data_IF_958737927015
#
_entry.id   IF_958737927015
#
_cell.length_a   1.000
_cell.length_b   1.000
_cell.length_c   1.000
_cell.angle_alpha   90.00
_cell.angle_beta   90.00
_cell.angle_gamma   90.00
#
_symmetry.space_group_name_H-M   'P 1'
#
loop_
_entity.id
_entity.type
_entity.pdbx_description
1 polymer ?
#
# COMPACT_ATOMS: atom_id res chain seq x y z
N UNK A 1 -29.95 9.54 -13.78
CA UNK A 1 -29.09 9.70 -13.22
C UNK A 1 -28.71 10.90 -12.66
N UNK A 2 -28.50 11.34 -11.19
CA UNK A 2 -28.81 12.51 -10.77
C UNK A 2 -26.98 13.03 -11.62
N UNK A 3 -27.05 14.34 -12.01
CA UNK A 3 -25.85 14.74 -12.11
C UNK A 3 -24.49 15.10 -11.07
N UNK A 4 -23.80 14.02 -11.74
CA UNK A 4 -22.85 14.16 -10.66
C UNK A 4 -21.94 15.45 -10.20
N UNK A 5 -21.91 16.58 -10.00
CA UNK A 5 -21.48 17.69 -9.99
C UNK A 5 -20.34 17.74 -9.17
N UNK A 6 -19.09 17.76 -9.74
CA UNK A 6 -18.01 18.20 -8.72
C UNK A 6 -17.91 18.95 -7.81
N UNK A 7 -17.48 19.33 -6.28
CA UNK A 7 -17.65 19.53 -5.43
C UNK A 7 -16.22 19.82 -5.62
N UNK A 8 -14.57 19.47 -5.59
CA UNK A 8 -13.56 19.66 -5.97
C UNK A 8 -13.11 20.20 -7.37
N UNK A 9 -12.09 20.72 -7.60
CA UNK A 9 -11.44 20.73 -8.89
C UNK A 9 -9.93 20.65 -8.59
N UNK A 10 -9.41 20.29 -9.67
CA UNK A 10 -7.44 20.96 -9.54
C UNK A 10 -7.04 21.34 -10.21
N UNK A 11 -6.14 22.38 -9.37
CA UNK A 11 -5.63 23.94 -9.91
C UNK A 11 -4.44 23.49 -10.12
N UNK A 12 -3.28 24.41 -11.02
CA UNK A 12 -1.92 24.67 -10.89
C UNK A 12 -1.75 25.96 -9.63
N UNK A 13 -1.34 25.65 -8.70
CA UNK A 13 -0.87 26.72 -7.82
C UNK A 13 0.25 27.93 -8.32
N UNK A 14 1.31 27.03 -8.41
CA UNK A 14 2.39 27.54 -9.15
C UNK A 14 3.67 26.73 -9.03
N UNK A 15 4.84 26.82 -9.37
CA UNK A 15 6.06 26.14 -9.45
C UNK A 15 6.45 25.18 -8.38
N UNK A 16 6.60 25.88 -7.22
CA UNK A 16 6.38 25.68 -5.81
C UNK A 16 5.99 24.30 -5.17
N UNK A 17 4.49 24.77 -5.17
CA UNK A 17 3.56 23.91 -4.75
C UNK A 17 3.01 22.97 -6.15
N UNK A 18 3.12 23.40 -6.79
CA UNK A 18 2.54 22.55 -7.99
C UNK A 18 1.23 22.52 -7.80
N UNK A 19 0.20 20.88 -7.86
CA UNK A 19 -1.32 21.00 -8.42
C UNK A 19 -2.01 21.17 -6.71
N UNK A 20 -3.14 21.76 -6.87
CA UNK A 20 -4.10 21.44 -5.37
C UNK A 20 -5.20 21.51 -6.11
N UNK A 21 -5.91 21.38 -4.77
CA UNK A 21 -7.51 21.12 -4.31
C UNK A 21 -8.19 21.95 -3.90
N UNK A 22 -9.17 23.05 -4.66
CA UNK A 22 -10.07 23.95 -4.80
C UNK A 22 -11.50 23.24 -4.16
N UNK A 23 -12.01 23.99 -3.57
CA UNK A 23 -13.78 23.73 -3.45
C UNK A 23 -14.03 24.57 -4.17
N UNK A 24 -15.60 23.64 -4.89
CA UNK A 24 -16.29 24.29 -5.70
C UNK A 24 -18.08 24.77 -4.99
N UNK A 25 -17.82 24.24 -3.50
CA UNK A 25 -19.16 24.58 -2.66
C UNK A 25 -17.86 24.37 -1.15
N UNK A 26 -19.67 25.15 -0.87
CA UNK A 26 -19.40 25.28 0.85
C UNK A 26 -19.00 24.09 1.59
N UNK A 27 -18.15 24.20 2.09
CA UNK A 27 -18.44 22.85 3.20
C UNK A 27 -17.92 23.10 4.96
N UNK A 28 -19.11 22.17 5.49
CA UNK A 28 -19.17 22.64 6.92
C UNK A 28 -18.05 21.41 7.46
N UNK A 29 -18.25 21.66 8.91
CA UNK A 29 -16.82 20.85 9.97
C UNK A 29 -17.94 19.64 9.44
N UNK A 30 -17.47 18.08 9.55
CA UNK A 30 -17.62 17.20 9.19
C UNK A 30 -18.06 16.64 8.05
N UNK A 31 -18.30 17.36 6.92
CA UNK A 31 -18.74 17.18 5.47
C UNK A 31 -17.09 16.29 5.07
N UNK A 32 -17.74 15.06 4.57
CA UNK A 32 -16.90 14.34 3.90
C UNK A 32 -16.59 15.20 2.62
N UNK A 33 -15.43 15.72 1.77
CA UNK A 33 -14.87 15.84 1.09
C UNK A 33 -15.24 15.55 -0.50
N UNK A 34 -14.51 14.44 -0.56
CA UNK A 34 -14.06 13.27 -1.44
C UNK A 34 -13.64 12.08 -1.13
N UNK A 35 -14.12 10.79 -1.62
CA UNK A 35 -13.68 9.34 -0.97
C UNK A 35 -12.81 9.30 -2.52
N UNK A 36 -11.76 8.76 -2.32
CA UNK A 36 -11.25 7.94 -3.08
C UNK A 36 -10.87 6.26 -2.77
N UNK A 37 -10.37 5.59 -3.72
CA UNK A 37 -9.96 4.40 -3.82
C UNK A 37 -8.45 4.33 -4.14
N UNK A 38 -7.21 3.82 -3.15
CA UNK A 38 -6.48 3.74 -3.22
C UNK A 38 -6.09 3.06 -4.47
N UNK A 39 -4.91 4.12 -5.43
CA UNK A 39 -4.81 3.16 -6.92
C UNK A 39 -3.96 2.29 -6.56
N UNK A 40 -3.47 2.02 -5.14
CA UNK A 40 -2.98 0.43 -4.74
C UNK A 40 -2.63 0.99 -3.32
N UNK A 41 -2.40 -0.23 -2.70
CA UNK A 41 -2.09 -0.52 -1.04
C UNK A 41 -1.54 -2.09 -0.77
N UNK A 42 -0.65 -1.89 -0.24
CA UNK A 42 0.05 -3.14 0.34
C UNK A 42 0.42 -3.24 1.93
N UNK A 43 0.33 -4.23 2.84
CA UNK A 43 0.27 -4.19 3.80
C UNK A 43 2.33 -4.35 4.19
N UNK A 44 2.35 -3.28 5.38
CA UNK A 44 3.61 -3.38 5.57
C UNK A 44 4.02 -5.22 5.94
N UNK A 45 5.19 -5.54 5.58
CA UNK A 45 5.52 -7.14 5.66
C UNK A 45 6.24 -7.21 6.54
N UNK A 46 6.42 -6.39 7.79
CA UNK A 46 6.65 -6.87 9.18
C UNK A 46 4.98 -7.09 9.86
N UNK A 47 4.28 -6.55 9.90
CA UNK A 47 2.47 -6.83 10.14
C UNK A 47 2.00 -7.78 9.60
N UNK A 48 2.45 -8.47 8.44
CA UNK A 48 1.96 -9.74 7.91
C UNK A 48 2.87 -10.75 8.51
N UNK A 49 4.59 -10.45 8.89
CA UNK A 49 5.40 -11.54 9.41
C UNK A 49 4.97 -11.65 10.96
N UNK A 50 4.54 -10.77 11.57
CA UNK A 50 3.95 -11.02 12.95
C UNK A 50 2.12 -11.22 12.85
N UNK A 51 2.15 -11.51 11.73
CA UNK A 51 0.60 -12.28 11.71
C UNK A 51 -0.77 -11.41 11.73
N UNK A 52 -0.84 -9.92 11.74
CA UNK A 52 -1.94 -9.08 11.42
C UNK A 52 -2.63 -9.31 10.02
N UNK A 53 -4.34 -9.72 10.07
CA UNK A 53 -4.62 -10.25 9.45
C UNK A 53 -5.60 -8.98 8.51
N UNK A 54 -4.92 -9.06 7.55
CA UNK A 54 -5.50 -7.68 6.52
C UNK A 54 -6.05 -8.35 5.15
N UNK A 55 -7.32 -7.86 4.52
CA UNK A 55 -7.17 -8.08 3.27
C UNK A 55 -6.32 -8.08 2.07
N UNK A 56 -5.87 -8.31 1.15
CA UNK A 56 -4.91 -7.98 -0.01
C UNK A 56 -5.50 -7.10 -0.87
N UNK A 57 -6.68 -7.16 -0.89
CA UNK A 57 -7.10 -5.56 -2.13
C UNK A 57 -7.43 -4.58 -1.17
N UNK A 58 -8.04 -4.23 0.31
CA UNK A 58 -8.91 -3.07 0.58
C UNK A 58 -8.20 -2.46 1.70
N UNK A 59 -6.90 -3.84 2.71
CA UNK A 59 -6.45 -3.05 3.76
C UNK A 59 -7.27 -3.58 5.33
N UNK A 60 -8.86 -3.59 4.84
CA UNK A 60 -9.80 -3.97 6.05
C UNK A 60 -9.42 -5.27 6.80
N UNK A 61 -9.15 -5.04 8.13
CA UNK A 61 -9.07 -5.85 9.30
C UNK A 61 -9.95 -8.02 8.65
N UNK A 62 -8.87 -8.84 8.75
CA UNK A 62 -9.95 -10.21 8.67
C UNK A 62 -10.08 -10.80 9.65
N UNK A 63 -9.74 -9.98 11.36
CA UNK A 63 -10.04 -10.60 11.89
C UNK A 63 -10.99 -9.65 13.04
N UNK A 64 -11.59 -9.84 13.74
CA UNK A 64 -12.46 -8.89 14.72
C UNK A 64 -11.49 -8.13 15.80
N UNK A 65 -11.92 -6.42 16.37
CA UNK A 65 -10.93 -6.00 16.89
C UNK A 65 -10.38 -7.12 18.14
N UNK A 66 -11.65 -7.60 19.00
CA UNK A 66 -10.89 -7.86 19.85
C UNK A 66 -10.27 -9.28 19.85
N UNK A 67 -10.44 -10.68 18.86
CA UNK A 67 -9.48 -11.81 18.35
C UNK A 67 -8.58 -11.31 17.81
N UNK A 68 -8.14 -10.29 17.31
CA UNK A 68 -7.25 -9.28 17.28
C UNK A 68 -5.87 -8.89 18.57
N UNK A 69 -6.73 -8.24 19.43
CA UNK A 69 -5.77 -7.96 20.82
C UNK A 69 -5.54 -9.22 21.73
N UNK A 70 -6.62 -10.27 21.44
CA UNK A 70 -6.49 -11.45 22.28
C UNK A 70 -5.53 -12.13 21.85
N UNK A 71 -5.28 -12.21 20.54
CA UNK A 71 -4.07 -13.25 19.56
C UNK A 71 -3.13 -12.10 19.88
N UNK A 72 -2.43 -10.94 20.00
CA UNK A 72 -1.32 -9.98 20.35
C UNK A 72 -0.98 -10.33 21.49
N UNK A 73 -2.42 -9.98 22.44
CA UNK A 73 -1.77 -10.20 23.85
C UNK A 73 -1.48 -11.35 24.92
N UNK A 74 -1.69 -12.32 24.09
CA UNK A 74 -2.21 -13.50 24.48
C UNK A 74 -3.24 -13.74 25.96
N UNK A 75 -4.19 -12.82 26.12
CA UNK A 75 -5.27 -12.84 27.35
C UNK A 75 -6.53 -13.54 26.45
N UNK A 76 -6.99 -14.45 26.50
CA UNK A 76 -7.88 -14.84 26.23
C UNK A 76 -8.99 -14.05 26.72
N UNK A 77 -9.33 -13.68 28.22
CA UNK A 77 -10.77 -13.35 28.37
C UNK A 77 -10.82 -12.11 28.27
N UNK A 78 -9.32 -11.22 27.71
CA UNK A 78 -9.75 -9.59 27.67
C UNK A 78 -11.23 -9.66 26.59
N UNK A 79 -12.30 -8.43 26.74
CA UNK A 79 -13.12 -8.04 26.19
C UNK A 79 -12.96 -6.42 26.05
N UNK A 80 -13.17 -6.33 24.65
CA UNK A 80 -13.13 -5.24 24.14
C UNK A 80 -14.28 -4.23 24.27
N UNK A 81 -13.83 -2.87 25.11
CA UNK A 81 -15.66 -1.86 24.98
C UNK A 81 -16.03 -1.46 23.29
N UNK A 82 -17.51 -1.59 23.29
CA UNK A 82 -17.64 -1.21 21.56
C UNK A 82 -17.68 -2.21 20.57
N UNK A 83 -18.22 -3.53 20.78
CA UNK A 83 -18.44 -4.70 19.51
C UNK A 83 -19.06 -4.06 18.47
N UNK A 84 -20.09 -2.99 18.31
CA UNK A 84 -20.72 -2.55 17.48
C UNK A 84 -19.72 -1.61 16.15
N UNK A 85 -18.65 -1.33 16.91
CA UNK A 85 -17.66 -0.34 16.54
C UNK A 85 -17.00 -1.48 15.47
N UNK A 86 -16.67 -3.14 15.51
CA UNK A 86 -16.08 -3.77 14.63
C UNK A 86 -17.25 -4.22 13.33
N UNK A 87 -16.68 -3.35 12.20
CA UNK A 87 -17.11 -4.35 10.89
C UNK A 87 -16.49 -5.52 10.09
N UNK A 88 -15.98 -6.02 10.70
CA UNK A 88 -15.35 -7.35 9.89
C UNK A 88 -16.23 -8.47 10.17
N UNK A 89 -16.54 -8.86 8.40
CA UNK A 89 -17.44 -9.74 8.25
C UNK A 89 -16.58 -11.21 7.69
N UNK A 90 -16.46 -12.09 8.86
CA UNK A 90 -15.32 -12.78 8.97
C UNK A 90 -15.78 -14.69 8.11
N UNK A 91 -17.35 -14.36 8.17
CA UNK A 91 -17.61 -14.86 7.54
C UNK A 91 -17.90 -15.20 5.54
N UNK A 92 -17.41 -13.71 5.00
CA UNK A 92 -17.25 -13.54 3.71
C UNK A 92 -15.93 -13.58 3.73
N UNK A 93 -14.79 -13.76 4.22
CA UNK A 93 -13.80 -14.00 4.04
C UNK A 93 -13.37 -14.96 2.95
N UNK A 94 -12.50 -14.78 1.83
CA UNK A 94 -12.22 -15.87 1.09
C UNK A 94 -10.52 -15.53 0.68
N UNK A 95 -10.24 -16.85 0.55
CA UNK A 95 -8.27 -17.00 0.04
C UNK A 95 -8.59 -17.18 -1.35
N UNK A 96 -7.40 -16.79 -1.84
CA UNK A 96 -6.99 -17.17 -3.41
C UNK A 96 -6.55 -18.69 -3.44
N UNK A 97 -7.36 -19.92 -4.50
CA UNK A 97 -7.43 -20.77 -4.30
C UNK A 97 -6.02 -21.35 -4.77
N UNK A 98 -5.12 -20.84 -5.44
CA UNK A 98 -3.84 -20.51 -6.05
C UNK A 98 -2.60 -20.56 -4.78
N UNK A 99 -2.96 -19.72 -3.91
CA UNK A 99 -1.20 -18.95 -3.22
C UNK A 99 -2.18 -18.31 -1.85
N UNK A 100 -3.43 -19.12 -1.34
CA UNK A 100 -3.95 -18.91 -0.16
C UNK A 100 -4.13 -17.27 0.25
N UNK A 101 -3.86 -16.21 -0.73
CA UNK A 101 -3.50 -14.98 0.36
C UNK A 101 -5.23 -14.42 0.44
N UNK A 102 -5.72 -13.79 1.59
CA UNK A 102 -6.67 -13.83 2.01
C UNK A 102 -7.33 -12.50 1.43
N UNK A 103 -9.03 -12.63 1.18
CA UNK A 103 -9.82 -11.47 1.16
C UNK A 103 -11.23 -11.19 1.82
N UNK A 104 -11.46 -9.98 2.21
CA UNK A 104 -12.47 -9.96 3.31
C UNK A 104 -13.80 -9.92 2.27
N UNK A 105 -13.80 -10.25 1.16
CA UNK A 105 -15.03 -10.63 0.08
C UNK A 105 -14.25 -11.48 -1.26
N UNK A 106 -15.04 -12.24 -1.74
CA UNK A 106 -15.09 -12.32 -3.31
C UNK A 106 -15.34 -11.63 -3.63
N UNK A 107 -15.69 -9.93 -3.90
CA UNK A 107 -15.65 -8.91 -4.84
C UNK A 107 -14.17 -8.39 -4.48
N UNK A 108 -13.80 -8.61 -3.50
CA UNK A 108 -12.11 -7.95 -3.61
C UNK A 108 -11.50 -8.66 -3.91
N UNK A 109 -11.75 -10.21 -3.49
CA UNK A 109 -10.58 -10.99 -4.45
C UNK A 109 -10.77 -10.92 -6.15
N UNK A 110 -12.35 -10.95 -6.50
CA UNK A 110 -11.99 -10.68 -8.07
C UNK A 110 -11.12 -9.04 -8.49
N UNK A 111 -11.71 -8.38 -7.80
CA UNK A 111 -11.19 -6.89 -8.32
C UNK A 111 -9.82 -7.00 -7.69
N UNK A 112 -8.78 -7.69 -6.94
CA UNK A 112 -7.53 -7.94 -7.02
C UNK A 112 -6.74 -8.81 -8.33
N UNK A 113 -7.50 -10.01 -8.38
CA UNK A 113 -7.36 -11.06 -9.94
C UNK A 113 -7.21 -9.89 -10.89
N UNK A 114 -8.48 -9.32 -11.07
CA UNK A 114 -8.79 -8.47 -12.71
C UNK A 114 -7.03 -7.47 -12.33
N UNK A 115 -7.07 -6.26 -10.95
CA UNK A 115 -5.93 -5.12 -10.90
C UNK A 115 -4.29 -5.54 -10.89
N UNK A 116 -4.19 -6.56 -10.53
CA UNK A 116 -2.73 -6.85 -10.12
C UNK A 116 -2.62 -8.15 -9.98
N UNK A 117 -3.57 -9.20 -9.59
CA UNK A 117 -2.91 -10.33 -8.47
C UNK A 117 -2.67 -11.20 -9.84
N UNK A 118 -3.28 -11.33 -10.69
CA UNK A 118 -2.43 -12.48 -12.02
C UNK A 118 -1.19 -12.44 -11.86
N UNK A 119 -0.58 -10.98 -12.13
CA UNK A 119 0.75 -11.08 -12.18
C UNK A 119 1.38 -11.55 -10.78
N UNK A 120 1.02 -11.34 -9.87
CA UNK A 120 1.67 -11.54 -8.42
C UNK A 120 1.59 -12.93 -7.97
N UNK A 121 0.10 -13.47 -8.49
CA UNK A 121 -0.05 -14.59 -7.75
C UNK A 121 1.23 -15.96 -7.89
N UNK A 122 1.57 -16.38 -6.90
CA UNK A 122 3.04 -17.62 -6.26
C UNK A 122 2.32 -18.81 -6.88
N UNK A 123 1.33 -19.19 -7.25
CA UNK A 123 0.02 -20.40 -7.78
C UNK A 123 0.78 -21.96 -7.43
N UNK A 124 2.27 -21.62 -7.82
CA UNK A 124 3.25 -23.01 -7.64
C UNK A 124 4.17 -23.05 -6.43
N UNK A 125 4.33 -22.09 -5.77
CA UNK A 125 5.06 -21.69 -4.44
C UNK A 125 4.77 -21.52 -2.96
N UNK A 126 3.50 -22.51 -2.52
CA UNK A 126 3.25 -22.55 -0.86
C UNK A 126 4.23 -23.83 -0.34
N UNK A 127 5.18 -22.92 0.28
CA UNK A 127 6.07 -24.08 1.44
C UNK A 127 7.46 -23.66 0.65
N UNK A 128 7.69 -23.32 -0.42
CA UNK A 128 8.49 -22.78 -1.63
C UNK A 128 9.30 -21.54 -1.66
N UNK A 129 10.56 -21.71 -0.93
CA UNK A 129 11.19 -20.22 -0.38
C UNK A 129 11.50 -19.52 -1.77
N UNK A 130 11.85 -20.24 -2.67
CA UNK A 130 12.69 -19.35 -3.72
C UNK A 130 11.79 -18.17 -4.87
N UNK A 131 10.62 -18.34 -4.53
CA UNK A 131 9.72 -17.07 -5.43
C UNK A 131 10.47 -16.26 -5.61
N UNK A 132 11.09 -15.21 -6.72
CA UNK A 132 11.55 -14.15 -6.58
C UNK A 132 10.81 -13.06 -6.12
N UNK A 133 9.46 -12.99 -5.95
CA UNK A 133 8.81 -12.22 -4.94
C UNK A 133 8.71 -12.50 -3.70
N UNK A 134 9.10 -13.87 -3.11
CA UNK A 134 9.20 -14.03 -1.85
C UNK A 134 10.28 -13.43 -0.94
N UNK A 135 11.63 -13.85 -2.37
CA UNK A 135 13.27 -13.52 -1.85
C UNK A 135 12.94 -11.32 -1.83
N UNK A 136 12.29 -11.15 -2.57
CA UNK A 136 12.15 -9.33 -2.37
C UNK A 136 11.82 -9.07 -1.16
N UNK A 137 10.62 -9.82 -0.56
CA UNK A 137 9.70 -9.42 0.41
C UNK A 137 10.96 -9.43 1.94
N UNK A 138 11.57 -10.67 1.93
CA UNK A 138 12.87 -11.29 2.34
C UNK A 138 14.29 -10.05 2.72
N UNK A 139 14.83 -9.45 1.12
CA UNK A 139 15.55 -8.82 1.31
C UNK A 139 14.98 -7.49 1.67
N UNK A 140 14.03 -7.16 1.23
CA UNK A 140 13.51 -5.39 1.97
C UNK A 140 13.47 -5.56 3.58
N UNK A 141 12.93 -6.38 4.05
CA UNK A 141 12.78 -6.83 5.63
C UNK A 141 14.05 -6.57 6.13
N UNK A 142 15.33 -7.23 5.69
CA UNK A 142 16.35 -7.32 6.29
C UNK A 142 17.50 -6.03 6.09
N UNK A 143 17.02 -5.06 4.80
CA UNK A 143 17.35 -3.92 4.90
C UNK A 143 16.11 -2.86 5.67
N UNK A 144 15.34 -3.31 6.01
CA UNK A 144 14.13 -2.22 6.23
C UNK A 144 13.52 -3.06 7.91
N UNK A 145 14.17 -2.44 8.87
CA UNK A 145 13.96 -3.38 10.38
C UNK A 145 13.03 -2.31 10.77
N UNK A 146 12.28 -2.79 11.54
CA UNK A 146 11.12 -1.87 12.20
C UNK A 146 11.50 -0.53 13.02
N UNK A 147 10.65 0.61 13.03
CA UNK A 147 9.37 0.30 12.15
C UNK A 147 9.22 0.76 10.71
N UNK A 148 8.81 -0.02 9.84
CA UNK A 148 8.92 0.05 8.58
C UNK A 148 7.83 1.32 8.34
N UNK A 149 7.98 1.94 6.80
CA UNK A 149 7.37 3.16 6.42
C UNK A 149 7.04 3.06 5.21
N UNK A 150 7.07 2.03 4.48
CA UNK A 150 6.73 1.55 3.04
C UNK A 150 7.25 0.16 3.04
N UNK A 151 6.34 -0.17 1.89
CA UNK A 151 6.47 -1.88 1.77
C UNK A 151 6.59 -1.87 0.15
N UNK A 152 7.69 -2.77 -0.29
CA UNK A 152 7.96 -2.94 -1.59
C UNK A 152 7.19 -3.53 -2.59
N UNK A 153 6.63 -3.78 -2.45
CA UNK A 153 5.32 -4.68 -2.73
C UNK A 153 4.44 -3.94 -3.59
N UNK A 154 3.91 -2.66 -2.95
CA UNK A 154 3.76 -1.15 -3.71
C UNK A 154 4.23 -0.77 -5.03
N UNK A 155 5.28 -1.35 -5.17
CA UNK A 155 5.94 -1.14 -6.71
C UNK A 155 5.72 -2.41 -7.33
N UNK A 156 5.53 -3.53 -6.84
CA UNK A 156 5.18 -5.27 -7.68
C UNK A 156 3.80 -4.87 -8.15
N UNK A 157 2.77 -4.14 -7.03
CA UNK A 157 1.26 -3.94 -7.01
C UNK A 157 1.12 -2.76 -8.54
N UNK A 158 2.01 -1.67 -8.67
CA UNK A 158 2.08 -0.68 -9.60
C UNK A 158 2.43 -1.36 -10.59
N UNK A 159 3.19 -2.36 -10.90
CA UNK A 159 3.30 -2.88 -12.23
C UNK A 159 2.75 -3.48 -12.68
N UNK A 160 2.47 -5.33 -11.97
CA UNK A 160 1.21 -5.71 -11.90
C UNK A 160 -0.14 -5.04 -12.76
N UNK A 161 0.07 -3.68 -12.13
CA UNK A 161 -1.64 -3.03 -12.04
C UNK A 161 -1.74 -2.73 -13.96
N UNK A 162 -0.18 -1.85 -14.64
CA UNK A 162 -0.12 -1.45 -15.98
C UNK A 162 -0.16 -3.16 -16.23
N UNK A 163 0.92 -4.03 -16.45
CA UNK A 163 0.39 -5.36 -17.32
C UNK A 163 -0.63 -5.54 -17.58
N UNK A 164 -1.36 -5.67 -16.57
CA UNK A 164 -2.62 -6.90 -16.44
C UNK A 164 -4.00 -5.64 -17.23
N UNK A 165 -3.71 -4.07 -17.22
CA UNK A 165 -4.71 -3.23 -17.49
C UNK A 165 -5.05 -3.37 -19.25
N UNK A 166 -6.07 -3.46 -19.73
CA UNK A 166 -6.49 -3.15 -21.11
C UNK A 166 -5.58 -1.93 -21.59
N UNK A 167 -6.01 -1.01 -21.15
CA UNK A 167 -5.44 0.08 -21.41
C UNK A 167 -4.19 0.22 -20.78
N UNK A 168 -2.77 -0.40 -20.87
CA UNK A 168 -1.64 -0.11 -20.67
C UNK A 168 -0.87 1.15 -20.63
N UNK A 169 -1.32 1.98 -20.85
CA UNK A 169 -0.75 3.53 -21.64
C UNK A 169 -1.19 4.26 -20.77
N UNK A 170 -2.95 4.56 -20.87
CA UNK A 170 -3.45 5.05 -19.40
C UNK A 170 -3.26 4.60 -17.86
N UNK A 171 -2.75 2.93 -17.68
CA UNK A 171 -2.60 3.37 -16.86
C UNK A 171 -0.79 3.79 -16.15
N UNK A 172 0.06 3.26 -16.66
CA UNK A 172 1.37 3.71 -16.65
C UNK A 172 1.02 5.41 -16.44
N UNK A 173 0.07 6.31 -17.34
CA UNK A 173 0.17 7.34 -17.48
C UNK A 173 -0.25 7.97 -15.82
N UNK A 174 -1.29 7.11 -15.30
CA UNK A 174 -1.92 7.41 -13.79
C UNK A 174 -0.80 7.44 -13.02
N UNK A 175 0.21 6.42 -12.89
CA UNK A 175 1.15 6.47 -11.87
C UNK A 175 2.26 7.33 -12.33
N UNK A 176 2.26 8.13 -13.16
CA UNK A 176 3.49 9.10 -13.96
C UNK A 176 2.85 10.27 -13.34
N UNK A 177 1.61 10.42 -12.89
CA UNK A 177 1.16 11.88 -12.28
C UNK A 177 2.18 11.76 -10.86
N UNK A 178 2.06 11.11 -10.12
CA UNK A 178 3.23 11.01 -9.22
C UNK A 178 4.08 11.87 -8.74
N UNK A 179 4.24 12.70 -8.02
CA UNK A 179 5.03 13.78 -8.28
C UNK A 179 6.79 13.32 -7.71
N UNK A 180 7.40 13.93 -8.78
CA UNK A 180 8.94 13.43 -9.23
C UNK A 180 10.03 14.12 -8.68
N UNK A 181 9.56 15.69 -7.79
CA UNK A 181 10.17 16.19 -7.32
C UNK A 181 10.56 15.99 -5.55
N UNK A 182 11.66 15.46 -5.33
CA UNK A 182 11.37 15.45 -3.60
C UNK A 182 12.55 17.07 -3.35
N UNK A 183 11.19 18.23 -2.60
CA UNK A 183 11.95 19.19 -2.03
C UNK A 183 11.90 19.26 -0.84
N UNK A 184 12.35 18.01 -0.25
CA UNK A 184 13.09 18.06 1.11
C UNK A 184 14.68 19.02 1.22
N UNK A 185 14.18 19.66 1.93
CA UNK A 185 15.46 20.67 2.51
C UNK A 185 16.15 20.21 3.27
N UNK A 186 15.81 18.84 4.02
CA UNK A 186 16.65 17.79 4.30
C UNK A 186 17.00 16.76 3.28
N UNK A 187 18.12 16.99 2.83
CA UNK A 187 19.09 15.92 1.97
C UNK A 187 19.04 14.87 2.96
N UNK A 188 19.10 14.80 4.06
CA UNK A 188 19.34 13.22 4.64
C UNK A 188 18.71 12.04 4.96
N UNK A 189 17.22 12.27 4.08
CA UNK A 189 16.61 11.13 4.35
C UNK A 189 17.16 10.13 3.12
N UNK A 190 17.40 10.93 2.03
CA UNK A 190 17.93 10.32 0.56
C UNK A 190 19.18 9.82 0.86
N UNK A 191 20.08 10.27 1.47
CA UNK A 191 21.40 10.05 2.08
C UNK A 191 21.50 8.89 2.89
N UNK A 192 20.90 8.38 3.76
CA UNK A 192 20.43 7.19 4.48
C UNK A 192 19.83 6.22 4.49
N UNK A 193 19.24 6.09 3.02
CA UNK A 193 18.37 4.98 2.57
C UNK A 193 19.13 4.16 1.03
N UNK A 194 19.63 5.59 0.27
CA UNK A 194 20.12 5.53 -1.05
C UNK A 194 21.26 6.10 -1.19
N UNK A 195 22.07 6.35 -0.19
CA UNK A 195 23.37 6.80 -0.29
C UNK A 195 24.60 6.04 -1.04
N UNK A 196 25.61 5.85 -1.37
CA UNK A 196 26.59 5.44 -2.72
C UNK A 196 26.96 3.72 -2.39
N UNK A 197 26.21 3.44 -0.80
CA UNK A 197 26.96 2.90 0.38
C UNK A 197 25.17 1.26 0.19
N UNK A 198 23.85 1.78 -0.74
CA UNK A 198 23.00 1.23 -0.68
C UNK A 198 22.78 0.75 -2.09
N UNK A 199 23.60 0.66 -3.21
CA UNK A 199 23.77 0.86 -4.24
C UNK A 199 23.40 -0.67 -4.66
N UNK A 200 23.89 -1.65 -4.22
CA UNK A 200 23.65 -3.14 -4.41
C UNK A 200 23.08 -3.69 -4.38
N UNK A 201 21.91 -3.32 -2.96
CA UNK A 201 21.11 -3.58 -2.28
C UNK A 201 20.06 -3.24 -2.99
N UNK A 202 19.89 -1.56 -3.41
CA UNK A 202 18.80 -1.37 -4.22
C UNK A 202 18.73 -2.36 -5.89
N UNK A 203 19.79 -2.70 -6.25
CA UNK A 203 20.31 -3.10 -7.64
C UNK A 203 19.69 -4.98 -7.49
N UNK A 204 20.03 -5.11 -6.50
CA UNK A 204 19.13 -6.77 -5.64
C UNK A 204 17.63 -6.70 -6.14
N UNK A 205 17.05 -5.63 -5.23
CA UNK A 205 15.93 -5.45 -5.36
C UNK A 205 15.43 -5.41 -6.72
N UNK A 206 15.56 -4.76 -6.92
CA UNK A 206 15.40 -4.22 -8.92
C UNK A 206 15.48 -5.45 -9.48
N UNK A 207 16.34 -6.34 -9.11
CA UNK A 207 16.88 -7.81 -10.02
C UNK A 207 15.69 -8.67 -9.57
N UNK A 208 14.71 -9.09 -7.90
CA UNK A 208 14.71 -9.61 -7.91
C UNK A 208 12.72 -9.22 -7.82
N UNK A 209 12.16 -7.92 -8.12
CA UNK A 209 11.29 -7.77 -9.21
C UNK A 209 11.49 -7.61 -10.29
N UNK A 210 12.16 -7.56 -11.29
CA UNK A 210 12.39 -8.10 -12.83
C UNK A 210 11.99 -9.61 -12.62
N UNK A 211 12.90 -10.50 -12.06
CA UNK A 211 12.73 -11.95 -12.34
C UNK A 211 11.14 -12.05 -11.58
N UNK A 212 10.56 -11.98 -10.94
CA UNK A 212 9.29 -11.89 -10.30
C UNK A 212 8.37 -11.60 -10.84
N UNK A 213 8.22 -10.73 -11.98
CA UNK A 213 7.24 -10.16 -12.46
C UNK A 213 7.48 -10.58 -14.27
N UNK A 214 8.39 -11.14 -14.26
CA UNK A 214 8.98 -11.77 -15.68
C UNK A 214 8.73 -10.69 -16.55
N UNK A 215 9.15 -9.27 -16.48
CA UNK A 215 9.19 -8.54 -17.65
C UNK A 215 10.81 -7.13 -17.48
N UNK A 216 10.97 -7.72 -19.18
CA UNK A 216 12.35 -7.80 -19.26
C UNK A 216 12.10 -5.79 -19.80
N UNK A 217 10.53 -5.27 -20.38
CA UNK A 217 10.64 -3.76 -20.61
C UNK A 217 10.48 -3.38 -19.44
N UNK A 218 10.97 -3.85 -18.02
CA UNK A 218 11.26 -2.50 -17.54
C UNK A 218 12.84 -2.20 -17.16
N UNK A 219 13.45 -3.11 -18.00
CA UNK A 219 14.94 -2.61 -17.83
C UNK A 219 15.31 -1.23 -18.54
N UNK A 220 14.47 -0.90 -18.84
CA UNK A 220 14.36 0.59 -19.47
C UNK A 220 13.43 1.82 -18.55
N UNK A 221 12.40 1.23 -17.96
CA UNK A 221 11.04 1.80 -16.90
C UNK A 221 12.22 1.90 -15.29
N UNK A 222 13.13 1.14 -15.20
CA UNK A 222 14.05 0.97 -14.24
C UNK A 222 14.95 1.68 -13.60
N UNK A 223 15.47 3.02 -13.91
CA UNK A 223 16.20 3.89 -13.11
C UNK A 223 15.52 5.20 -12.72
N UNK A 224 14.70 6.07 -13.58
CA UNK A 224 13.88 6.71 -12.92
C UNK A 224 12.91 6.55 -12.14
N UNK A 225 11.70 5.79 -12.68
CA UNK A 225 11.01 5.26 -11.83
C UNK A 225 11.56 4.53 -10.56
N UNK A 226 12.34 3.63 -10.36
CA UNK A 226 13.00 2.93 -9.20
C UNK A 226 13.51 4.27 -8.60
N UNK A 227 13.85 5.22 -8.86
CA UNK A 227 14.26 6.50 -7.95
C UNK A 227 13.44 6.98 -7.46
N UNK A 228 12.51 7.04 -8.59
CA UNK A 228 10.83 8.22 -7.57
C UNK A 228 10.46 7.02 -7.06
N UNK A 229 10.34 5.58 -6.93
CA UNK A 229 9.43 4.99 -6.27
C UNK A 229 9.80 4.48 -4.94
N UNK A 230 11.56 4.78 -4.72
CA UNK A 230 12.18 4.87 -3.44
C UNK A 230 11.94 6.25 -2.80
N UNK A 231 11.00 6.89 -3.19
CA UNK A 231 10.83 8.61 -2.54
C UNK A 231 9.41 8.56 -2.50
N UNK A 232 8.68 7.95 -3.47
CA UNK A 232 7.42 8.38 -3.35
C UNK A 232 6.71 7.43 -2.05
N UNK A 233 6.91 6.18 -1.06
CA UNK A 233 6.57 6.03 -0.20
C UNK A 233 7.08 6.91 1.16
N UNK A 234 7.97 8.00 1.02
CA UNK A 234 8.53 9.08 2.03
C UNK A 234 7.64 10.42 1.30
N UNK A 235 7.44 10.33 0.06
CA UNK A 235 6.58 11.79 -0.13
C UNK A 235 5.33 11.78 -0.26
N UNK A 236 4.85 10.49 0.01
CA UNK A 236 3.13 10.39 0.18
C UNK A 236 2.76 10.07 2.14
N UNK A 237 3.65 9.45 2.78
CA UNK A 237 3.48 9.52 4.37
C UNK A 237 3.13 11.12 4.60
N UNK A 238 3.20 11.97 3.87
CA UNK A 238 2.39 13.17 4.16
C UNK A 238 0.67 13.44 3.57
N UNK A 239 0.27 12.44 2.60
CA UNK A 239 -0.53 12.06 2.01
C UNK A 239 -1.28 10.91 2.46
N UNK A 240 -0.97 10.12 3.08
CA UNK A 240 -1.88 9.09 3.77
C UNK A 240 -2.32 9.77 5.25
N UNK A 241 -1.90 10.98 5.49
CA UNK A 241 -2.91 11.67 6.27
C UNK A 241 -4.28 12.12 6.01
N UNK A 242 -4.12 11.82 4.88
CA UNK A 242 -5.72 12.54 4.14
C UNK A 242 -6.95 11.14 4.86
N UNK A 243 -7.09 10.98 5.99
CA UNK A 243 -8.50 10.91 6.40
C UNK A 243 -8.51 9.44 6.59
N UNK A 244 -7.93 8.33 6.72
CA UNK A 244 -8.40 6.93 7.11
C UNK A 244 -8.24 7.61 8.97
N UNK A 245 -9.59 8.04 9.95
CA UNK A 245 -10.09 8.12 10.53
C UNK A 245 -9.70 6.43 10.94
N UNK A 246 -8.38 6.07 11.70
CA UNK A 246 -8.77 4.77 12.31
C UNK A 246 -9.45 5.59 13.69
N UNK A 247 -10.53 5.09 14.04
CA UNK A 247 -11.13 5.01 15.06
C UNK A 247 -10.28 4.25 16.07
N UNK A 248 -9.15 5.02 16.35
CA UNK A 248 -8.61 4.61 17.35
C UNK A 248 -9.82 5.43 18.74
N UNK A 249 -10.89 5.34 18.95
CA UNK A 249 -11.24 5.50 20.00
C UNK A 249 -10.30 5.89 20.92
N UNK A 250 -10.66 7.54 21.19
CA UNK A 250 -10.13 8.33 22.51
C UNK A 250 -9.33 7.60 23.71
N UNK A 251 -8.36 7.33 23.57
CA UNK A 251 -7.32 7.04 25.08
C UNK A 251 -6.17 6.86 24.56
N UNK A 252 -5.52 7.59 25.26
CA UNK A 252 -3.71 8.02 25.50
C UNK A 252 -3.56 6.96 26.03
N UNK A 253 -2.68 6.17 25.14
CA UNK A 253 -1.35 4.77 25.54
C UNK A 253 -0.51 5.72 24.95
N UNK A 254 0.19 6.24 26.25
CA UNK A 254 1.70 6.68 26.20
C UNK A 254 2.51 5.03 26.76
N UNK A 255 2.91 4.78 24.95
CA UNK A 255 4.18 3.62 25.72
C UNK A 255 5.58 4.18 25.73
N UNK A 256 5.55 4.00 27.00
CA UNK A 256 7.17 3.93 27.70
C UNK A 256 7.87 3.03 27.10
N UNK A 257 8.68 2.76 25.79
CA UNK A 257 10.25 2.61 26.25
C UNK A 257 10.95 2.96 25.16
#
# INVERSE_FOLDING_TARGET
MADYHPRVEVRVIDDEKGKGLFALSKFNKGDVIFEERPLVCAQFLWNQAYGYLACDYCMRPLETAEENVRRLTHMPDLVLPYPECCSTRKDECVECPYCEVSYCSYSCREQAWEQYHQVLCTSSSVGNTRHPLDQLQDAWRKMHYPPETASIMLIGRMIATVKQAKDKGGAAHLFSQFCHKTRSKNGDIFHKLLGKQFQAQVEHLRQLIIKGLQDEDLLQVSMALFSLFLTIPFLNLQILYIRVEILFCNNRFHFMY
#
